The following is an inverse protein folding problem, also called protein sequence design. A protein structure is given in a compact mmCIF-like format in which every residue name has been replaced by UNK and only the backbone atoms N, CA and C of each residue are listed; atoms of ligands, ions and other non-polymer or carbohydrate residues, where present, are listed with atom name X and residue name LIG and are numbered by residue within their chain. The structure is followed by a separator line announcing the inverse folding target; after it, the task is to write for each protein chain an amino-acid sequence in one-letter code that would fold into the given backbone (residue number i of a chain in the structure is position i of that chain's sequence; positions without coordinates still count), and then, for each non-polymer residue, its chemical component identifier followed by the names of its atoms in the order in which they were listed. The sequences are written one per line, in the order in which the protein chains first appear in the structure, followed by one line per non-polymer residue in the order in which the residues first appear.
data_IF_766207069202
#
_entry.id   IF_766207069202
#
_cell.length_a   1.000
_cell.length_b   1.000
_cell.length_c   1.000
_cell.angle_alpha   90.00
_cell.angle_beta   90.00
_cell.angle_gamma   90.00
#
_symmetry.space_group_name_H-M   'P 1'
#
loop_
_entity.id
_entity.type
_entity.pdbx_description
1 polymer ?
#
# COMPACT_ATOMS: atom_id res chain seq x y z
N UNK A 1 -33.88 -9.77 -6.02
CA UNK A 1 -33.55 -8.46 -5.51
C UNK A 1 -32.64 -8.16 -4.38
N UNK A 2 -32.15 -9.41 -3.81
CA UNK A 2 -31.26 -8.85 -2.15
C UNK A 2 -29.70 -8.91 -2.71
N UNK A 3 -28.99 -9.31 -4.08
CA UNK A 3 -27.98 -9.16 -4.00
C UNK A 3 -26.95 -7.74 -4.65
N UNK A 4 -28.33 -6.65 -4.92
CA UNK A 4 -27.91 -5.77 -5.43
C UNK A 4 -27.61 -4.59 -4.29
N UNK A 5 -28.19 -4.66 -3.13
CA UNK A 5 -27.87 -3.73 -1.71
C UNK A 5 -26.57 -4.29 -0.87
N UNK A 6 -26.02 -5.73 -0.98
CA UNK A 6 -25.17 -6.07 0.42
C UNK A 6 -23.71 -5.48 -0.49
N UNK A 7 -23.99 -4.90 -2.23
CA UNK A 7 -22.88 -4.58 -2.48
C UNK A 7 -22.37 -3.38 -2.50
N UNK A 8 -23.79 -2.45 -1.95
CA UNK A 8 -23.64 -0.56 -1.66
C UNK A 8 -22.58 -0.21 -0.62
N UNK A 9 -22.27 -1.00 0.59
CA UNK A 9 -21.70 -0.48 1.64
C UNK A 9 -19.76 -0.40 0.90
N UNK A 10 -19.67 -1.83 0.09
CA UNK A 10 -18.41 -2.22 -0.09
C UNK A 10 -18.31 -1.03 -1.46
N UNK A 11 -19.18 -0.83 -1.82
CA UNK A 11 -18.87 0.25 -3.22
C UNK A 11 -18.36 1.74 -2.82
N UNK A 12 -19.11 1.56 -1.51
CA UNK A 12 -18.69 3.06 -0.92
C UNK A 12 -17.25 3.27 -0.23
N UNK A 13 -17.32 2.50 0.21
CA UNK A 13 -15.91 2.26 1.13
C UNK A 13 -14.89 2.05 -0.24
N UNK A 14 -15.27 1.23 -0.95
CA UNK A 14 -13.77 1.29 -2.20
C UNK A 14 -13.83 2.67 -2.99
N UNK A 15 -14.96 3.20 -3.05
CA UNK A 15 -14.53 4.58 -3.49
C UNK A 15 -13.90 5.80 -2.53
N UNK A 16 -14.69 5.42 -1.57
CA UNK A 16 -13.79 6.67 -0.63
C UNK A 16 -12.59 6.26 -0.75
N UNK A 17 -11.78 4.79 -0.62
CA UNK A 17 -10.84 5.10 -0.61
C UNK A 17 -9.58 5.60 -1.60
N UNK A 18 -10.37 5.08 -3.04
CA UNK A 18 -9.82 6.02 -3.98
C UNK A 18 -9.67 7.32 -3.96
N UNK A 19 -10.62 8.07 -3.51
CA UNK A 19 -10.84 9.86 -3.13
C UNK A 19 -9.31 10.04 -2.24
N UNK A 20 -9.31 9.03 -1.16
CA UNK A 20 -8.05 9.40 -0.39
C UNK A 20 -6.88 9.07 -0.82
N UNK A 21 -6.46 8.25 -1.71
CA UNK A 21 -5.63 7.65 -2.63
C UNK A 21 -5.18 8.94 -3.59
N UNK A 22 -6.09 9.76 -4.48
CA UNK A 22 -5.75 10.47 -4.94
C UNK A 22 -5.17 11.99 -4.26
N UNK A 23 -5.94 12.27 -3.46
CA UNK A 23 -5.26 13.15 -2.40
C UNK A 23 -4.36 13.22 -1.75
N UNK A 24 -3.97 11.74 -1.05
CA UNK A 24 -2.67 11.43 -0.51
C UNK A 24 -1.06 11.46 -2.10
N UNK A 25 -2.32 10.89 -3.02
CA UNK A 25 -1.10 11.17 -4.69
C UNK A 25 -0.52 12.73 -4.90
N UNK A 26 -1.76 13.16 -4.70
CA UNK A 26 -1.28 14.55 -5.26
C UNK A 26 -0.81 15.40 -3.74
N UNK A 27 -0.74 15.25 -2.62
CA UNK A 27 0.11 16.05 -1.26
C UNK A 27 1.81 15.40 -1.98
N UNK A 28 1.50 13.79 -2.11
CA UNK A 28 3.13 13.21 -2.35
C UNK A 28 3.65 14.08 -3.48
N UNK A 29 2.79 13.87 -4.38
CA UNK A 29 3.81 14.71 -5.65
C UNK A 29 3.76 16.02 -5.51
N UNK A 30 3.24 16.57 -4.63
CA UNK A 30 3.76 18.40 -4.43
C UNK A 30 5.07 18.31 -3.34
N UNK A 31 4.79 17.43 -2.25
CA UNK A 31 5.99 17.52 -1.97
C UNK A 31 7.08 17.10 -2.45
N UNK A 32 6.98 16.13 -3.21
CA UNK A 32 8.27 15.61 -4.08
C UNK A 32 8.90 16.45 -4.57
N UNK A 33 7.97 17.53 -5.64
CA UNK A 33 8.41 17.86 -6.69
C UNK A 33 8.25 19.29 -6.99
N UNK A 34 7.62 20.09 -5.85
CA UNK A 34 7.11 21.56 -5.54
C UNK A 34 8.08 22.32 -4.50
N UNK A 35 8.26 21.12 -3.38
CA UNK A 35 8.97 21.73 -2.04
C UNK A 35 10.17 21.88 -2.54
N UNK A 36 11.40 21.25 -3.66
CA UNK A 36 12.23 21.02 -4.04
C UNK A 36 13.34 22.44 -4.64
N UNK A 37 12.12 23.72 -4.81
CA UNK A 37 12.70 24.92 -5.73
C UNK A 37 13.06 25.84 -4.52
N UNK A 38 13.70 26.16 -3.25
CA UNK A 38 14.22 27.33 -2.70
C UNK A 38 15.70 26.99 -3.64
N UNK A 39 15.76 27.47 -4.87
CA UNK A 39 17.20 28.30 -5.15
C UNK A 39 18.02 29.01 -4.83
N UNK A 40 17.73 29.66 -3.59
CA UNK A 40 18.36 30.83 -2.99
C UNK A 40 18.56 30.40 -2.08
N UNK A 41 18.70 29.15 -1.16
CA UNK A 41 19.27 28.75 -0.36
C UNK A 41 20.14 27.44 -0.36
N UNK A 42 21.20 27.11 -0.97
CA UNK A 42 21.87 26.05 -0.82
C UNK A 42 21.52 24.78 0.00
N UNK A 43 21.87 25.85 1.32
CA UNK A 43 22.00 24.78 2.49
C UNK A 43 19.95 24.09 2.79
N UNK A 44 19.40 24.77 2.01
CA UNK A 44 17.75 24.72 2.34
C UNK A 44 17.44 23.21 1.11
N UNK A 45 18.17 23.35 -0.05
CA UNK A 45 18.07 22.44 -1.20
C UNK A 45 18.13 20.47 -0.93
N UNK A 46 18.75 20.44 0.19
CA UNK A 46 19.03 18.92 1.06
C UNK A 46 17.75 18.19 0.99
N UNK A 47 16.41 18.47 0.90
CA UNK A 47 15.38 17.95 0.99
C UNK A 47 13.89 18.43 -0.25
N UNK A 48 14.54 18.72 -0.69
CA UNK A 48 13.35 18.69 -2.02
C UNK A 48 13.90 18.50 -3.72
N UNK A 49 13.70 18.04 -4.48
CA UNK A 49 13.09 18.30 -5.45
C UNK A 49 13.35 16.37 -6.36
N UNK A 50 12.78 16.10 -7.32
CA UNK A 50 13.32 15.10 -8.34
C UNK A 50 14.04 15.63 -9.68
N UNK A 51 15.22 16.86 -9.14
CA UNK A 51 16.29 16.66 -10.30
C UNK A 51 16.58 15.18 -10.73
N UNK A 52 16.76 15.24 -12.16
CA UNK A 52 17.66 14.15 -12.97
C UNK A 52 18.54 13.17 -12.44
N UNK A 53 18.86 13.28 -11.19
CA UNK A 53 20.25 12.61 -10.58
C UNK A 53 19.46 11.52 -9.52
N UNK A 54 18.84 10.65 -10.16
CA UNK A 54 18.90 9.18 -8.94
C UNK A 54 19.83 9.03 -8.59
N UNK A 55 21.09 9.09 -8.33
CA UNK A 55 22.33 9.12 -7.48
C UNK A 55 22.78 9.86 -7.25
N UNK A 56 22.32 10.80 -6.52
CA UNK A 56 22.69 11.63 -5.77
C UNK A 56 21.70 12.39 -5.01
N UNK A 57 21.98 13.55 -3.85
CA UNK A 57 20.55 13.58 -2.87
C UNK A 57 19.65 13.75 -3.17
N UNK A 58 18.83 13.55 -4.27
CA UNK A 58 17.91 13.24 -4.29
C UNK A 58 16.82 11.79 -4.21
N UNK A 59 17.76 10.37 -4.27
CA UNK A 59 17.52 9.49 -3.72
C UNK A 59 16.37 9.02 -2.71
N UNK A 60 16.57 9.97 -1.59
CA UNK A 60 15.40 10.40 -0.13
C UNK A 60 14.26 10.71 -0.80
N UNK A 61 13.70 11.34 -1.71
CA UNK A 61 12.70 12.06 -2.72
C UNK A 61 11.94 10.45 -3.53
N UNK A 62 12.94 10.02 -4.07
CA UNK A 62 12.34 9.10 -4.95
C UNK A 62 12.26 7.77 -4.13
N UNK A 63 12.88 7.76 -3.04
CA UNK A 63 12.69 6.62 -1.58
C UNK A 63 11.01 7.06 -1.14
N UNK A 64 11.10 7.76 -1.31
CA UNK A 64 9.21 8.56 -0.23
C UNK A 64 8.48 8.00 -2.01
N UNK A 65 8.30 8.56 -2.65
CA UNK A 65 7.50 8.58 -3.55
C UNK A 65 7.30 7.18 -4.55
N UNK A 66 8.22 6.21 -4.60
CA UNK A 66 8.08 5.06 -4.70
C UNK A 66 7.48 4.37 -3.66
N UNK A 67 7.99 3.88 -2.45
CA UNK A 67 7.51 3.48 -1.30
C UNK A 67 6.00 3.85 -1.36
N UNK A 68 5.79 5.30 -0.93
CA UNK A 68 4.38 5.63 -1.52
C UNK A 68 3.42 5.37 -2.29
N UNK A 69 3.95 5.34 -3.72
CA UNK A 69 2.99 4.54 -4.22
C UNK A 69 3.08 3.16 -4.54
N UNK A 70 4.38 2.55 -3.59
CA UNK A 70 4.17 0.90 -3.69
C UNK A 70 2.92 1.12 -2.84
N UNK A 71 3.17 1.09 -1.72
CA UNK A 71 2.17 0.99 -0.25
C UNK A 71 0.79 1.30 -0.58
N UNK A 72 0.73 2.81 -0.70
CA UNK A 72 -0.42 3.52 -0.71
C UNK A 72 -1.35 3.28 -1.86
N UNK A 73 -0.48 2.97 -3.24
CA UNK A 73 -1.48 2.94 -4.02
C UNK A 73 -1.89 1.68 -4.54
N UNK A 74 -0.42 0.92 -5.14
CA UNK A 74 -0.38 -0.16 -5.96
C UNK A 74 -1.14 -1.73 -4.88
N UNK A 75 -0.65 -1.34 -3.85
CA UNK A 75 -1.05 -2.40 -2.62
C UNK A 75 -2.46 -2.18 -2.38
N UNK A 76 -2.91 -1.35 -2.18
CA UNK A 76 -4.56 -0.41 -1.66
C UNK A 76 -5.17 -1.53 -2.89
N UNK A 77 -5.16 -1.01 -4.74
CA UNK A 77 -5.76 -1.37 -5.20
C UNK A 77 -5.76 -3.10 -5.75
N UNK A 78 -4.69 -3.62 -5.64
CA UNK A 78 -4.15 -5.10 -5.40
C UNK A 78 -5.23 -5.53 -4.27
N UNK A 79 -5.58 -4.93 -2.86
CA UNK A 79 -6.63 -5.72 -2.23
C UNK A 79 -7.81 -5.42 -2.52
N UNK A 80 -8.27 -4.31 -3.03
CA UNK A 80 -9.65 -3.58 -3.59
C UNK A 80 -10.01 -4.56 -4.70
N UNK A 81 -9.12 -5.40 -5.65
CA UNK A 81 -9.51 -6.10 -6.63
C UNK A 81 -10.33 -7.06 -6.43
N UNK A 82 -9.95 -7.75 -4.85
CA UNK A 82 -11.38 -8.73 -4.21
C UNK A 82 -12.21 -8.23 -3.64
N UNK A 83 -12.48 -6.76 -3.44
CA UNK A 83 -13.55 -6.14 -2.85
C UNK A 83 -14.51 -6.15 -4.20
N UNK A 84 -13.98 -5.84 -5.44
CA UNK A 84 -14.95 -6.00 -6.56
C UNK A 84 -15.37 -7.30 -6.83
N UNK A 85 -17.17 -7.24 -6.47
CA UNK A 85 -17.44 -8.17 -7.26
C UNK A 85 -17.86 -8.44 -8.61
N UNK A 86 -17.49 -7.51 -9.34
CA UNK A 86 -17.31 -7.87 -10.93
C UNK A 86 -16.40 -8.65 -11.35
N UNK A 87 -15.15 -8.00 -10.57
CA UNK A 87 -13.98 -8.87 -10.91
C UNK A 87 -13.97 -9.95 -10.22
N UNK A 88 -14.35 -10.44 -9.46
CA UNK A 88 -14.60 -12.25 -8.50
C UNK A 88 -15.19 -12.53 -9.79
N UNK A 89 -16.80 -12.08 -10.10
CA UNK A 89 -17.63 -13.24 -11.14
C UNK A 89 -17.10 -13.16 -12.18
N UNK A 90 -16.11 -12.43 -12.96
CA UNK A 90 -15.43 -12.22 -14.14
C UNK A 90 -14.31 -13.77 -13.89
N UNK A 91 -13.81 -13.83 -12.84
CA UNK A 91 -12.70 -14.78 -12.76
C UNK A 91 -11.43 -13.48 -12.35
N UNK A 92 -11.95 -12.68 -12.52
CA UNK A 92 -10.16 -11.35 -13.24
C UNK A 92 -9.58 -10.82 -12.09
N UNK A 93 -10.46 -11.02 -10.96
CA UNK A 93 -9.72 -10.43 -9.40
C UNK A 93 -8.34 -10.94 -9.06
N UNK A 94 -7.96 -12.26 -8.84
CA UNK A 94 -6.35 -12.62 -9.27
C UNK A 94 -5.47 -11.71 -10.09
N UNK A 95 -5.95 -11.78 -11.28
CA UNK A 95 -5.05 -11.42 -12.22
C UNK A 95 -4.79 -9.63 -12.01
N UNK A 96 -5.73 -9.46 -11.49
CA UNK A 96 -5.66 -7.78 -11.72
C UNK A 96 -4.81 -7.64 -10.42
N UNK A 97 -5.06 -8.40 -9.09
CA UNK A 97 -4.25 -8.50 -7.87
C UNK A 97 -2.84 -8.73 -7.95
N UNK A 98 -2.53 -9.97 -8.96
CA UNK A 98 -1.24 -10.03 -9.43
C UNK A 98 -0.42 -9.13 -9.55
N UNK A 99 -0.86 -8.46 -10.80
CA UNK A 99 -0.98 -7.10 -11.56
C UNK A 99 0.05 -6.09 -10.91
N UNK A 100 -1.07 -5.66 -9.58
CA UNK A 100 -0.74 -4.71 -8.94
C UNK A 100 -0.02 -4.79 -7.90
N UNK A 101 0.42 -5.94 -7.32
CA UNK A 101 1.35 -6.92 -6.80
C UNK A 101 2.56 -6.85 -7.62
N UNK A 102 3.07 -6.73 -8.47
CA UNK A 102 3.92 -6.65 -8.78
C UNK A 102 4.69 -5.71 -9.61
N UNK A 103 3.47 -4.79 -9.69
CA UNK A 103 3.91 -3.02 -9.89
C UNK A 103 4.46 -2.63 -8.49
N UNK A 104 3.49 -3.04 -7.14
CA UNK A 104 4.53 -2.63 -5.79
C UNK A 104 5.81 -2.97 -5.53
N UNK A 105 6.27 -4.66 -6.21
CA UNK A 105 6.99 -5.09 -5.72
C UNK A 105 8.42 -4.39 -6.65
N UNK A 106 8.09 -4.02 -7.94
CA UNK A 106 9.26 -3.64 -8.65
C UNK A 106 9.20 -1.86 -7.98
N UNK A 107 8.06 -1.22 -8.10
CA UNK A 107 8.31 0.47 -7.13
C UNK A 107 9.27 0.09 -5.98
N UNK A 108 8.47 -1.10 -4.95
CA UNK A 108 9.15 -0.86 -3.84
C UNK A 108 10.46 -1.38 -3.48
N UNK A 109 11.06 -2.56 -4.92
CA UNK A 109 12.66 -2.58 -5.12
C UNK A 109 13.57 -1.27 -5.30
N UNK A 110 12.74 -0.67 -6.47
CA UNK A 110 13.27 0.75 -6.80
C UNK A 110 13.58 1.57 -5.64
N UNK A 111 12.38 1.92 -5.12
CA UNK A 111 12.27 2.65 -3.22
C UNK A 111 13.60 2.24 -2.57
N UNK A 112 13.76 1.05 -2.56
CA UNK A 112 14.85 0.55 -1.73
C UNK A 112 16.45 0.80 -2.42
N UNK A 113 16.11 0.73 -3.34
CA UNK A 113 17.60 0.67 -4.27
C UNK A 113 17.75 2.33 -4.28
N UNK A 114 17.21 3.01 -4.39
CA UNK A 114 17.02 4.59 -4.30
C UNK A 114 17.94 5.15 -3.15
N UNK A 115 16.89 4.53 -2.09
CA UNK A 115 17.49 5.38 -0.79
C UNK A 115 18.84 4.24 -0.17
N UNK A 116 19.40 3.53 -0.60
CA UNK A 116 20.80 2.76 -0.09
C UNK A 116 21.77 3.40 -0.50
N UNK A 117 21.64 3.96 -2.12
CA UNK A 117 22.24 4.94 -3.07
C UNK A 117 22.55 6.00 -2.22
N UNK A 118 21.15 6.76 -1.79
CA UNK A 118 21.51 8.46 -1.18
C UNK A 118 22.06 8.08 -0.12
N UNK A 119 22.20 7.13 0.85
CA UNK A 119 22.37 6.83 2.20
C UNK A 119 23.98 7.11 1.81
N UNK A 120 24.73 6.07 0.88
CA UNK A 120 25.99 5.29 0.59
C UNK A 120 26.43 6.95 0.06
N UNK A 121 25.84 7.78 -0.59
CA UNK A 121 26.49 8.72 -0.94
C UNK A 121 26.74 10.46 -0.33
N UNK A 122 25.40 9.92 0.95
CA UNK A 122 25.37 10.75 2.16
C UNK A 122 26.56 10.21 3.39
N UNK A 123 27.31 9.34 2.99
CA UNK A 123 27.60 8.58 4.48
C UNK A 123 26.94 8.32 5.58
N UNK A 124 25.66 8.08 5.46
CA UNK A 124 24.49 8.09 6.23
C UNK A 124 23.82 6.66 6.76
N UNK A 125 23.97 7.00 8.08
CA UNK A 125 23.88 5.24 9.03
C UNK A 125 22.49 4.78 8.08
N UNK A 126 22.23 3.48 7.70
CA UNK A 126 21.58 2.96 7.01
C UNK A 126 20.44 2.30 8.22
N UNK A 127 20.69 1.64 9.09
CA UNK A 127 20.01 1.13 10.24
C UNK A 127 20.31 1.61 10.96
N UNK A 128 19.01 2.60 11.74
CA UNK A 128 19.47 3.48 12.73
C UNK A 128 17.63 3.77 13.52
N UNK A 129 16.91 3.91 12.72
CA UNK A 129 15.45 4.32 12.66
C UNK A 129 14.38 3.42 13.52
N UNK A 130 13.47 2.96 13.80
CA UNK A 130 12.40 2.47 13.48
C UNK A 130 11.48 2.09 12.40
N UNK A 131 11.72 3.33 11.71
CA UNK A 131 10.93 3.24 10.41
C UNK A 131 11.91 2.34 9.12
N UNK A 132 13.45 2.60 9.37
CA UNK A 132 14.06 1.07 8.52
C UNK A 132 14.13 -0.03 9.16
N UNK A 133 13.82 -0.26 10.10
CA UNK A 133 13.62 -1.62 11.33
C UNK A 133 12.44 -2.15 10.23
N UNK A 134 11.15 -1.43 10.56
CA UNK A 134 9.95 -2.21 10.71
C UNK A 134 9.70 -1.75 8.74
N UNK A 135 10.65 -1.33 7.84
CA UNK A 135 11.08 -1.33 6.52
C UNK A 135 11.31 -2.25 5.79
N UNK A 136 12.44 -2.92 6.49
CA UNK A 136 13.00 -3.84 5.97
C UNK A 136 12.52 -5.31 6.81
N UNK A 137 11.67 -5.36 8.04
CA UNK A 137 11.19 -6.56 8.06
C UNK A 137 9.57 -6.89 6.74
N UNK A 138 9.05 -5.64 6.73
CA UNK A 138 7.42 -5.33 6.03
C UNK A 138 8.35 -5.87 4.15
N UNK A 139 9.19 -5.13 4.09
CA UNK A 139 9.65 -5.73 2.52
C UNK A 139 10.12 -7.40 2.39
N UNK A 140 10.34 -7.80 3.59
CA UNK A 140 10.82 -9.27 3.79
C UNK A 140 9.64 -9.82 3.68
N UNK A 141 8.48 -9.41 4.18
CA UNK A 141 6.60 -10.30 4.26
C UNK A 141 6.56 -9.93 3.02
N UNK A 142 6.61 -8.63 2.62
CA UNK A 142 5.88 -8.58 1.35
C UNK A 142 6.69 -9.36 -0.05
N UNK A 143 7.96 -9.53 0.11
CA UNK A 143 8.48 -10.87 -1.09
C UNK A 143 8.21 -12.03 -0.82
N UNK A 144 8.11 -12.63 0.50
CA UNK A 144 7.45 -13.77 0.66
C UNK A 144 6.05 -14.17 0.14
N UNK A 145 5.42 -13.05 0.77
CA UNK A 145 3.92 -13.57 0.16
C UNK A 145 3.85 -12.87 -1.04
N UNK A 146 4.55 -12.52 -1.79
CA UNK A 146 4.34 -12.18 -3.55
C UNK A 146 4.54 -13.75 -3.58
N UNK A 147 5.90 -14.02 -3.66
CA UNK A 147 6.19 -15.51 -3.99
C UNK A 147 5.45 -16.70 -3.33
N UNK A 148 4.77 -16.59 -2.41
CA UNK A 148 3.93 -18.02 -1.91
C UNK A 148 2.80 -17.89 -2.61
N UNK A 149 2.16 -16.81 -2.65
CA UNK A 149 0.50 -16.53 -3.86
C UNK A 149 1.08 -16.40 -4.98
N UNK A 150 2.30 -16.09 -5.91
CA UNK A 150 2.58 -16.94 -7.26
C UNK A 150 3.03 -18.20 -7.57
N UNK A 151 3.24 -19.22 -6.04
CA UNK A 151 3.56 -20.49 -6.41
C UNK A 151 2.21 -21.40 -5.42
N UNK A 152 1.50 -20.79 -5.65
CA UNK A 152 0.76 -21.60 -4.75
C UNK A 152 -0.90 -21.30 -5.80
N UNK A 153 -1.15 -20.10 -6.36
CA UNK A 153 -2.44 -19.98 -6.58
C UNK A 153 -2.02 -19.57 -7.97
N UNK A 154 -0.73 -19.95 -8.86
CA UNK A 154 -0.38 -19.62 -10.46
C UNK A 154 -0.05 -20.46 -10.78
N UNK A 155 1.50 -20.78 -9.99
CA UNK A 155 2.60 -22.17 -10.77
C UNK A 155 2.35 -23.41 -10.53
N UNK A 156 1.68 -23.58 -9.31
CA UNK A 156 1.76 -24.79 -8.24
C UNK A 156 0.18 -25.19 -8.34
N UNK A 157 -0.85 -24.48 -9.07
CA UNK A 157 -2.22 -24.75 -8.38
C UNK A 157 -2.61 -25.85 -9.05
N UNK A 158 -2.30 -26.13 -10.25
CA UNK A 158 -2.77 -28.07 -10.53
C UNK A 158 -2.19 -28.92 -9.76
N UNK A 159 -1.08 -28.78 -8.94
CA UNK A 159 -0.29 -29.77 -8.16
C UNK A 159 -0.45 -30.00 -6.80
N UNK A 160 -1.46 -28.99 -6.21
CA UNK A 160 -1.76 -28.95 -4.90
C UNK A 160 -3.31 -29.45 -4.58
N UNK A 161 -3.77 -30.13 -3.81
CA UNK A 161 -4.93 -30.41 -3.67
C UNK A 161 -5.81 -29.08 -3.23
N UNK A 162 -7.26 -29.28 -3.43
CA UNK A 162 -7.92 -28.27 -3.12
C UNK A 162 -8.09 -28.45 -1.64
N UNK A 163 -7.97 -28.79 -0.32
CA UNK A 163 -7.94 -28.81 1.11
C UNK A 163 -6.56 -27.97 1.63
N UNK A 164 -5.08 -28.11 0.21
CA UNK A 164 -4.49 -27.34 0.76
C UNK A 164 -3.94 -26.41 0.16
N UNK A 165 -4.77 -26.14 -1.40
CA UNK A 165 -5.21 -24.33 -1.25
C UNK A 165 -5.77 -23.65 -0.18
N UNK A 166 -6.82 -24.27 0.15
CA UNK A 166 -7.63 -23.48 1.26
C UNK A 166 -6.98 -22.99 2.22
N UNK A 167 -6.18 -23.86 2.75
CA UNK A 167 -5.48 -23.74 3.80
C UNK A 167 -4.13 -22.58 3.94
N UNK A 168 -3.80 -22.75 2.53
CA UNK A 168 -2.38 -21.74 2.03
C UNK A 168 -3.64 -20.42 1.59
N UNK A 169 -4.50 -20.57 1.06
CA UNK A 169 -5.55 -19.38 0.85
C UNK A 169 -5.84 -18.54 2.52
N UNK A 170 -5.92 -19.14 3.28
CA UNK A 170 -6.08 -18.91 4.79
C UNK A 170 -5.09 -18.20 5.15
N UNK A 171 -3.95 -18.65 5.11
CA UNK A 171 -2.79 -18.43 5.82
C UNK A 171 -1.68 -16.99 4.82
N UNK A 172 -2.06 -16.96 3.32
CA UNK A 172 -1.73 -15.57 2.14
C UNK A 172 -2.79 -14.70 2.84
N UNK A 173 -4.00 -14.58 3.06
CA UNK A 173 -4.92 -13.81 3.11
C UNK A 173 -4.54 -13.02 4.81
N UNK A 174 -4.47 -13.83 5.41
CA UNK A 174 -4.00 -13.18 6.86
C UNK A 174 -3.14 -12.62 7.06
N UNK A 175 -2.10 -13.37 6.38
CA UNK A 175 -0.13 -12.45 6.50
C UNK A 175 -0.38 -11.35 5.12
N UNK A 176 -1.07 -11.67 4.03
CA UNK A 176 -1.14 -10.46 3.24
C UNK A 176 -2.12 -8.98 3.85
N UNK A 177 -2.95 -9.44 4.78
CA UNK A 177 -3.28 -8.09 5.51
C UNK A 177 -2.51 -7.52 6.72
N UNK A 178 -1.87 -8.30 7.16
CA UNK A 178 -0.66 -7.77 8.02
C UNK A 178 0.23 -7.51 7.57
N UNK A 179 1.01 -7.97 6.28
CA UNK A 179 1.84 -7.18 4.88
C UNK A 179 1.44 -5.86 4.88
N UNK A 180 -0.03 -5.40 4.10
CA UNK A 180 -0.19 -4.46 3.85
C UNK A 180 -0.26 -3.02 5.19
N UNK A 181 -0.94 -3.37 6.34
CA UNK A 181 -0.50 -2.70 7.13
C UNK A 181 0.25 -2.49 7.80
N UNK A 182 1.31 -3.00 8.08
CA UNK A 182 2.66 -3.07 8.31
C UNK A 182 3.26 -2.23 7.19
N UNK A 183 3.41 -2.32 5.95
CA UNK A 183 3.66 -1.32 4.70
C UNK A 183 2.85 -0.26 5.19
N UNK A 184 1.72 0.45 4.98
CA UNK A 184 1.13 1.26 5.52
C UNK A 184 1.59 2.18 6.43
N UNK A 185 1.74 1.29 7.82
CA UNK A 185 2.68 2.08 8.67
C UNK A 185 3.88 2.49 8.82
N UNK A 186 4.72 1.63 8.20
CA UNK A 186 6.26 2.04 7.84
C UNK A 186 6.41 3.35 6.85
N UNK A 187 5.31 3.37 6.59
CA UNK A 187 5.29 4.93 5.16
C UNK A 187 4.70 5.74 5.85
N UNK A 188 3.67 5.51 6.95
CA UNK A 188 3.33 6.75 8.20
C UNK A 188 4.69 6.91 8.70
N UNK A 189 5.15 6.44 9.85
CA UNK A 189 6.21 6.59 10.37
C UNK A 189 7.49 6.90 9.37
N UNK A 190 7.45 6.46 8.27
CA UNK A 190 8.90 7.52 7.28
C UNK A 190 8.62 9.08 7.16
N UNK A 191 7.11 9.36 6.76
CA UNK A 191 6.74 10.49 6.93
C UNK A 191 7.17 11.38 8.63
N UNK A 192 6.76 11.17 9.50
CA UNK A 192 7.29 11.40 11.08
C UNK A 192 8.86 11.01 10.99
N UNK A 193 9.67 10.21 10.52
CA UNK A 193 11.22 10.48 10.86
C UNK A 193 11.19 11.48 9.95
N UNK A 194 11.24 11.77 8.31
CA UNK A 194 11.27 12.76 7.51
C UNK A 194 11.27 14.33 8.15
N UNK A 195 10.02 14.13 8.99
CA UNK A 195 9.83 15.28 9.58
C UNK A 195 10.79 16.32 10.85
N UNK A 196 10.88 15.29 11.09
CA UNK A 196 12.15 14.94 12.70
C UNK A 196 13.74 15.87 11.83
N UNK A 197 14.11 15.21 10.73
CA UNK A 197 14.97 15.36 9.89
C UNK A 197 14.80 16.63 9.29
N UNK A 198 13.89 17.24 9.07
CA UNK A 198 13.74 18.68 8.16
C UNK A 198 13.78 19.63 9.32
N UNK A 199 12.95 19.57 10.66
CA UNK A 199 13.04 20.37 11.60
C UNK A 199 14.50 20.34 12.53
N UNK A 200 15.32 19.14 12.68
CA UNK A 200 16.54 19.31 13.27
C UNK A 200 17.37 19.94 12.13
N UNK A 201 17.02 19.94 10.74
CA UNK A 201 17.91 20.82 9.66
C UNK A 201 17.14 22.45 9.76
N UNK A 202 16.97 22.97 11.07
CA UNK A 202 16.77 24.31 11.15
C UNK A 202 15.28 24.21 9.94
N UNK A 203 14.36 23.57 9.43
CA UNK A 203 13.20 23.79 8.72
C UNK A 203 11.85 24.64 9.92
N UNK A 204 11.78 25.35 9.88
CA UNK A 204 9.99 25.78 10.63
C UNK A 204 8.98 24.63 10.84
N UNK A 205 9.00 24.26 11.94
CA UNK A 205 7.91 22.79 11.95
C UNK A 205 6.51 23.40 11.48
N UNK A 206 6.70 24.41 11.30
CA UNK A 206 5.32 24.69 10.70
C UNK A 206 5.09 25.33 9.43
N UNK A 207 6.35 24.86 8.21
CA UNK A 207 6.09 25.08 7.16
C UNK A 207 5.27 24.44 5.96
N UNK A 208 5.14 24.90 5.17
CA UNK A 208 3.78 24.05 4.05
C UNK A 208 4.58 22.58 3.80
N UNK A 209 5.60 22.33 3.70
CA UNK A 209 6.38 20.90 3.51
C UNK A 209 6.21 20.06 4.23
N UNK A 210 6.20 20.73 5.75
CA UNK A 210 5.98 19.80 6.81
C UNK A 210 4.58 19.65 7.33
N UNK A 211 3.88 20.11 6.45
CA UNK A 211 2.18 20.10 7.17
C UNK A 211 2.02 19.34 5.99
N UNK A 212 2.61 19.39 4.45
CA UNK A 212 1.85 18.74 3.55
C UNK A 212 2.39 16.68 3.68
N UNK A 213 3.55 17.05 4.28
CA UNK A 213 3.69 15.15 4.68
C UNK A 213 3.22 14.98 5.71
N UNK A 214 2.48 15.47 7.07
CA UNK A 214 1.71 15.59 8.00
C UNK A 214 0.21 15.05 7.37
N UNK A 215 -0.39 15.85 6.43
CA UNK A 215 -1.66 15.28 5.65
C UNK A 215 -1.72 14.05 4.92
N UNK A 216 0.09 13.89 3.83
CA UNK A 216 -0.21 12.87 3.31
C UNK A 216 0.02 11.27 4.52
N UNK A 217 0.38 11.35 5.52
CA UNK A 217 0.46 10.33 5.98
C UNK A 217 -0.74 10.03 7.04
N UNK A 218 -1.68 11.23 7.10
CA UNK A 218 -3.26 11.28 8.08
C UNK A 218 -3.84 11.03 6.52
N UNK A 219 -3.91 10.91 5.46
CA UNK A 219 -4.53 10.23 4.42
C UNK A 219 -4.67 9.05 3.82
N UNK A 220 -3.19 8.70 4.10
CA UNK A 220 -2.85 7.22 3.82
C UNK A 220 -3.55 6.33 4.70
N UNK A 221 -3.03 6.78 6.17
CA UNK A 221 -4.46 6.78 7.40
C UNK A 221 -5.82 6.45 7.02
N UNK A 222 -6.34 7.50 6.59
CA UNK A 222 -7.67 7.26 6.02
C UNK A 222 -7.87 6.17 4.66
N UNK A 223 -7.10 5.79 3.99
CA UNK A 223 -6.72 5.20 2.91
C UNK A 223 -7.23 3.51 3.43
N UNK A 224 -6.40 3.09 4.67
CA UNK A 224 -6.05 1.93 5.03
C UNK A 224 -7.40 1.60 6.07
N UNK A 225 -8.02 2.54 6.43
CA UNK A 225 -9.35 2.72 7.24
C UNK A 225 -10.50 1.82 6.46
N UNK A 226 -10.30 2.45 5.30
CA UNK A 226 -11.69 2.66 4.25
C UNK A 226 -11.74 1.43 3.78
N UNK A 227 -10.10 0.67 3.03
CA UNK A 227 -9.52 -0.22 2.50
C UNK A 227 -10.51 -1.77 4.00
N UNK A 228 -9.77 -1.51 5.48
CA UNK A 228 -10.58 -2.57 6.34
C UNK A 228 -11.77 -2.41 6.00
N UNK A 229 -12.76 -1.32 5.90
CA UNK A 229 -14.24 -1.37 6.01
C UNK A 229 -15.04 -2.19 4.38
N UNK A 230 -14.08 -1.94 3.85
CA UNK A 230 -14.43 -2.46 2.16
C UNK A 230 -14.20 -4.04 2.11
N UNK A 231 -13.03 -4.20 2.56
CA UNK A 231 -12.60 -5.43 3.06
C UNK A 231 -13.62 -6.61 4.05
N UNK A 232 -14.20 -5.75 5.37
CA UNK A 232 -15.19 -6.32 6.41
C UNK A 232 -16.49 -6.64 5.89
N UNK A 233 -16.70 -5.31 5.25
CA UNK A 233 -18.39 -5.55 4.52
C UNK A 233 -18.59 -6.60 3.32
N UNK A 234 -17.41 -6.76 2.23
CA UNK A 234 -17.09 -7.52 1.18
C UNK A 234 -17.84 -8.70 1.93
N UNK A 235 -16.99 -9.75 3.33
CA UNK A 235 -17.10 -10.79 3.55
C UNK A 235 -18.39 -10.80 4.05
N UNK A 236 -19.12 -10.19 5.17
CA UNK A 236 -20.62 -9.91 5.41
C UNK A 236 -21.23 -10.28 4.79
N UNK A 237 -21.61 -9.59 3.00
CA UNK A 237 -21.79 -10.02 2.08
C UNK A 237 -21.90 -11.41 1.93
N UNK A 238 -20.92 -11.99 1.82
CA UNK A 238 -20.63 -13.12 1.07
C UNK A 238 -21.36 -14.11 1.76
N UNK A 239 -20.97 -14.25 3.20
CA UNK A 239 -21.45 -14.86 4.14
C UNK A 239 -23.35 -14.71 4.41
N UNK A 240 -24.33 -13.81 4.24
CA UNK A 240 -25.12 -13.63 3.97
C UNK A 240 -25.74 -14.04 2.79
N UNK A 241 -24.90 -14.19 1.14
CA UNK A 241 -25.81 -14.75 0.73
C UNK A 241 -25.33 -16.65 0.31
N UNK A 242 -24.55 -16.97 1.06
CA UNK A 242 -24.13 -18.50 1.27
C UNK A 242 -25.05 -18.88 2.32
N UNK A 243 -25.83 -18.12 3.04
CA UNK A 243 -27.10 -18.33 4.39
C UNK A 243 -28.03 -18.02 3.58
N UNK A 244 -28.60 -17.57 3.02
CA UNK A 244 -29.83 -17.35 2.36
C UNK A 244 -29.65 -18.47 1.19
N UNK A 245 -28.71 -18.68 0.13
CA UNK A 245 -28.36 -19.91 -0.69
C UNK A 245 -28.98 -21.50 -0.10
N UNK A 246 -28.21 -21.49 1.03
CA UNK A 246 -28.70 -22.76 1.56
C UNK A 246 -30.53 -22.87 2.26
N UNK A 247 -30.91 -21.81 2.84
CA UNK A 247 -32.04 -22.18 3.32
C UNK A 247 -33.11 -22.11 2.50
N UNK A 248 -32.84 -21.64 1.03
CA UNK A 248 -33.81 -21.70 -0.17
C UNK A 248 -33.64 -23.41 -0.77
N UNK A 249 -32.22 -23.73 -0.60
CA UNK A 249 -32.05 -25.42 -0.97
C UNK A 249 -33.18 -25.81 -0.33
N UNK A 250 -32.95 -26.01 1.39
CA UNK A 250 -33.80 -26.73 2.51
C UNK A 250 -34.92 -26.28 2.42
N UNK A 251 -35.79 -25.48 1.99
CA UNK A 251 -36.85 -24.94 1.58
C UNK A 251 -37.78 -25.48 -0.07
N UNK A 252 -36.69 -26.13 -0.51
CA UNK A 252 -37.25 -26.71 -1.71
C UNK A 252 -36.94 -28.15 -1.52
N UNK A 253 -36.21 -28.58 -0.51
CA UNK A 253 -36.31 -30.54 -0.75
C UNK A 253 -37.44 -30.40 0.41
N UNK A 254 -38.53 -29.98 0.94
CA UNK A 254 -39.82 -30.14 1.34
C UNK A 254 -40.32 -30.21 0.81
#
# INVERSE_FOLDING_TARGET
MGSHTLNAPVRVFSWTSRVFELVFLALLITFCVYFSKDKTDPSLAVYGGMSGCYNCDNGWNWHVLLMGIAFGIAMTESVLAFCSSSLRANGYAKWVHLAWQAIALILAAAGLASIIVAKNYSDSKHMYSVHAYCGVLTLALFVIQFFWGLCAFVLFRSRLSEATRYQMGTYHILLGKLTYYAGIGTCVNGFADMQMMMVDSGQPSYDSSTMAQSWAAVFLWFTSAAVFCAMTTSRTAEVVTDSEEKDAENNVAV
#
